data_IF_894365165683
#
_entry.id   IF_894365165683
#
_cell.length_a   1.000
_cell.length_b   1.000
_cell.length_c   1.000
_cell.angle_alpha   90.00
_cell.angle_beta   90.00
_cell.angle_gamma   90.00
#
_symmetry.space_group_name_H-M   'P 1'
#
loop_
_entity.id
_entity.type
_entity.pdbx_description
1 polymer ?
#
# COMPACT_ATOMS: atom_id res chain seq x y z
N UNK A 1 -17.08 -5.22 -0.41
CA UNK A 1 -16.30 -5.95 -0.91
C UNK A 1 -15.59 -5.40 -1.10
N UNK A 2 -13.83 -5.61 -0.91
CA UNK A 2 -12.60 -4.82 -0.45
C UNK A 2 -11.51 -5.24 -1.68
N UNK A 3 -10.43 -5.27 -1.63
CA UNK A 3 -9.35 -5.65 -2.10
C UNK A 3 -9.05 -7.11 -1.83
N UNK A 4 -9.92 -7.70 -0.75
CA UNK A 4 -10.12 -9.59 -0.49
C UNK A 4 -11.42 -9.49 -1.27
N UNK A 5 -11.92 -8.65 -2.19
CA UNK A 5 -13.24 -9.91 -2.66
C UNK A 5 -12.98 -10.74 -3.53
N UNK A 6 -11.52 -10.51 -4.67
CA UNK A 6 -11.42 -11.73 -5.21
C UNK A 6 -10.54 -12.38 -5.07
N UNK A 7 -10.41 -13.85 -5.24
CA UNK A 7 -9.93 -14.87 -4.57
C UNK A 7 -8.27 -14.95 -4.67
N UNK A 8 -7.69 -15.64 -3.40
CA UNK A 8 -6.08 -15.54 -3.34
C UNK A 8 -5.67 -14.26 -3.18
N UNK A 9 -6.81 -13.32 -2.51
CA UNK A 9 -5.91 -11.77 -1.85
C UNK A 9 -6.44 -11.81 -0.41
N UNK A 10 -4.78 -11.54 0.32
CA UNK A 10 -5.33 -11.18 2.03
C UNK A 10 -4.67 -10.01 2.39
N UNK A 11 -5.16 -9.26 3.26
CA UNK A 11 -5.03 -7.76 3.44
C UNK A 11 -5.05 -7.62 5.05
N UNK A 12 -4.66 -6.91 5.78
CA UNK A 12 -4.89 -6.13 6.76
C UNK A 12 -4.06 -4.64 7.32
N UNK A 13 -4.45 -3.97 8.38
CA UNK A 13 -4.43 -2.41 8.52
C UNK A 13 -4.36 -2.68 10.03
N UNK A 14 -2.69 -2.35 10.44
CA UNK A 14 -2.47 -2.06 11.84
C UNK A 14 -2.48 -0.27 12.39
N UNK A 15 -2.15 -0.18 13.48
CA UNK A 15 -1.44 0.88 13.95
C UNK A 15 -0.68 0.47 14.40
N UNK A 16 0.72 1.09 13.73
CA UNK A 16 2.24 1.11 14.19
C UNK A 16 2.66 2.62 15.00
N UNK A 17 1.88 3.68 14.98
CA UNK A 17 2.20 4.64 15.97
C UNK A 17 2.84 5.31 15.23
N UNK A 18 2.72 5.75 13.80
CA UNK A 18 3.37 6.78 12.66
C UNK A 18 2.15 8.42 12.85
N UNK A 19 0.74 7.71 13.26
CA UNK A 19 0.06 8.71 13.12
C UNK A 19 0.09 8.87 14.37
N UNK A 20 0.13 10.29 14.86
CA UNK A 20 0.05 10.99 16.59
C UNK A 20 -1.04 10.44 16.95
N UNK A 21 -2.26 10.28 16.03
CA UNK A 21 -3.82 9.96 16.59
C UNK A 21 -3.93 8.38 17.01
N UNK A 22 -3.14 7.62 17.02
CA UNK A 22 -2.98 6.24 17.27
C UNK A 22 -3.90 5.63 16.64
N UNK A 23 -4.02 5.92 15.67
CA UNK A 23 -5.16 5.02 14.19
C UNK A 23 -4.35 4.04 13.65
N UNK A 24 -5.26 3.09 12.69
CA UNK A 24 -4.57 2.81 11.91
C UNK A 24 -3.34 3.13 10.71
N UNK A 25 -2.63 2.80 10.54
CA UNK A 25 -1.56 3.34 9.47
C UNK A 25 -0.55 3.08 8.76
N UNK A 26 -0.50 1.06 8.75
CA UNK A 26 0.61 0.39 8.08
C UNK A 26 -0.65 -0.34 7.26
N UNK A 27 -0.67 -0.96 6.28
CA UNK A 27 -1.89 -1.90 5.35
C UNK A 27 -1.26 -2.59 4.90
N UNK A 28 -1.26 -4.21 4.69
CA UNK A 28 -0.85 -5.19 3.85
C UNK A 28 -1.85 -5.51 2.86
N UNK A 29 -1.54 -5.87 1.54
CA UNK A 29 -2.46 -6.37 0.55
C UNK A 29 -1.45 -7.48 -0.26
N UNK A 30 -1.94 -8.91 0.02
CA UNK A 30 -1.04 -9.69 -0.34
C UNK A 30 -1.90 -10.67 -1.26
N UNK A 31 -0.90 -11.06 -2.85
CA UNK A 31 -1.77 -11.97 -3.70
C UNK A 31 -0.75 -13.55 -3.16
N UNK A 32 -1.86 -13.93 -2.86
CA UNK A 32 -1.74 -15.44 -2.64
C UNK A 32 -1.52 -16.36 -3.97
N UNK A 33 -1.60 -15.70 -4.92
CA UNK A 33 -1.38 -16.25 -6.35
C UNK A 33 -2.16 -17.34 -7.04
N UNK A 34 -2.30 -18.13 -7.98
CA UNK A 34 -0.74 -18.12 -8.51
C UNK A 34 -0.46 -17.24 -9.62
N UNK A 35 -1.35 -16.29 -10.36
CA UNK A 35 -0.86 -15.29 -11.07
C UNK A 35 -0.16 -14.22 -9.96
N UNK A 36 0.87 -13.43 -10.69
CA UNK A 36 1.25 -12.30 -9.93
C UNK A 36 1.54 -10.89 -10.68
N UNK A 37 0.47 -10.95 -12.06
CA UNK A 37 0.67 -9.94 -12.97
C UNK A 37 -0.07 -8.59 -12.33
N UNK A 38 1.17 -7.44 -12.43
CA UNK A 38 0.56 -6.17 -12.14
C UNK A 38 0.83 -5.26 -12.84
N UNK A 39 0.01 -3.97 -12.85
CA UNK A 39 0.25 -3.01 -13.32
C UNK A 39 -0.22 -1.64 -12.54
N UNK A 40 0.24 -0.50 -13.04
CA UNK A 40 0.26 0.85 -11.87
C UNK A 40 0.53 1.92 -12.46
N UNK A 41 -0.04 2.81 -12.16
CA UNK A 41 0.17 4.48 -12.91
C UNK A 41 0.84 5.34 -11.79
N UNK A 42 1.21 6.23 -11.89
CA UNK A 42 2.08 7.20 -10.60
C UNK A 42 1.54 8.40 -11.02
N UNK A 43 1.90 9.28 -10.18
CA UNK A 43 1.95 10.84 -10.53
C UNK A 43 2.85 11.28 -11.94
N UNK A 44 2.37 11.95 -12.23
CA UNK A 44 3.00 12.90 -13.54
C UNK A 44 3.99 14.26 -12.45
N UNK A 45 3.49 14.30 -11.43
CA UNK A 45 4.51 15.43 -10.98
C UNK A 45 5.87 15.04 -10.63
N UNK A 46 6.67 16.43 -11.01
CA UNK A 46 8.38 16.54 -10.76
C UNK A 46 8.90 15.99 -9.32
N UNK A 47 8.01 16.23 -8.44
CA UNK A 47 8.29 16.09 -7.24
C UNK A 47 8.12 14.78 -7.05
N UNK A 48 8.98 13.45 -6.94
CA UNK A 48 8.10 12.34 -6.76
C UNK A 48 8.94 12.12 -5.15
N UNK A 49 7.83 11.06 -4.30
CA UNK A 49 8.04 10.51 -3.04
C UNK A 49 8.97 9.04 -3.74
N UNK A 50 9.91 9.25 -2.75
CA UNK A 50 10.76 7.86 -2.55
C UNK A 50 10.13 6.41 -2.73
N UNK A 51 8.40 6.19 -2.25
CA UNK A 51 7.58 5.08 -2.62
C UNK A 51 7.51 4.89 -4.25
N UNK A 52 7.13 5.77 -4.82
CA UNK A 52 6.99 5.96 -6.19
C UNK A 52 8.08 5.43 -7.13
N UNK A 53 9.54 6.17 -6.41
CA UNK A 53 11.17 6.03 -7.68
C UNK A 53 10.68 4.54 -7.63
N UNK A 54 11.10 3.54 -6.16
CA UNK A 54 11.03 2.04 -5.56
C UNK A 54 10.05 1.60 -7.00
N UNK A 55 8.57 1.67 -6.24
CA UNK A 55 7.95 1.03 -7.25
C UNK A 55 7.37 1.12 -8.47
N UNK A 56 8.14 2.16 -8.86
CA UNK A 56 8.21 1.97 -10.49
C UNK A 56 8.86 1.16 -11.01
N UNK A 57 9.93 0.66 -10.42
CA UNK A 57 10.99 -0.39 -10.86
C UNK A 57 10.34 -1.60 -10.72
N UNK A 58 10.08 -1.99 -9.31
CA UNK A 58 9.17 -3.26 -9.07
C UNK A 58 7.86 -3.54 -10.02
N UNK A 59 6.93 -2.08 -10.29
CA UNK A 59 5.97 -3.15 -11.56
C UNK A 59 6.75 -3.20 -12.89
N UNK A 60 8.08 -2.30 -13.23
CA UNK A 60 8.50 -2.87 -14.74
C UNK A 60 8.86 -4.23 -14.75
N UNK A 61 8.85 -4.77 -14.37
CA UNK A 61 9.03 -6.29 -14.35
C UNK A 61 7.19 -6.66 -14.84
N UNK A 62 6.29 -6.36 -14.31
CA UNK A 62 4.65 -6.66 -14.88
C UNK A 62 4.52 -7.84 -13.72
N UNK A 63 5.51 -7.70 -12.79
CA UNK A 63 4.93 -8.86 -11.87
C UNK A 63 5.51 -8.40 -9.77
N UNK A 64 3.94 -8.40 -9.43
CA UNK A 64 4.34 -7.97 -7.90
C UNK A 64 3.40 -9.09 -7.26
N UNK A 65 3.92 -9.27 -6.06
CA UNK A 65 3.01 -10.37 -5.12
C UNK A 65 2.41 -9.47 -3.77
N UNK A 66 2.84 -8.42 -3.37
CA UNK A 66 2.57 -7.73 -2.34
C UNK A 66 2.46 -6.34 -2.58
N UNK A 67 1.73 -5.52 -1.79
CA UNK A 67 1.48 -4.14 -1.39
C UNK A 67 1.72 -3.45 0.31
N UNK A 68 2.44 -3.10 0.43
CA UNK A 68 2.79 -2.03 1.37
C UNK A 68 2.87 -0.89 1.50
N UNK A 69 1.56 -0.29 1.87
CA UNK A 69 0.81 0.93 2.19
C UNK A 69 1.58 1.34 3.56
N UNK A 70 1.77 2.64 4.13
CA UNK A 70 1.91 3.34 5.24
C UNK A 70 1.17 5.08 5.15
N UNK A 71 0.34 5.05 5.98
CA UNK A 71 -0.08 6.95 6.17
C UNK A 71 0.83 7.35 7.35
N UNK A 72 0.26 8.62 7.31
CA UNK A 72 1.10 9.36 8.36
C UNK A 72 2.53 10.17 8.39
N UNK A 73 2.50 9.67 6.97
CA UNK A 73 4.29 10.50 6.68
C UNK A 73 4.17 10.26 4.93
N UNK A 74 4.55 10.94 4.17
CA UNK A 74 4.60 10.32 2.78
C UNK A 74 5.82 10.12 2.15
N UNK A 75 7.19 10.21 2.98
CA UNK A 75 8.42 10.17 2.68
C UNK A 75 8.93 10.26 1.43
N UNK A 76 8.48 11.77 1.17
CA UNK A 76 8.39 12.98 0.05
C UNK A 76 9.32 13.73 0.63
N UNK A 77 10.71 14.02 -0.55
CA UNK A 77 11.78 15.09 0.05
C UNK A 77 12.79 14.55 1.07
N UNK A 78 12.92 13.40 1.47
CA UNK A 78 13.31 12.85 2.51
C UNK A 78 15.05 12.32 2.32
N UNK A 79 14.98 12.71 1.21
CA UNK A 79 16.63 12.17 0.62
C UNK A 79 16.66 10.77 0.72
N UNK A 80 18.29 10.46 0.74
CA UNK A 80 18.54 9.41 0.29
C UNK A 80 18.16 8.57 1.82
N UNK A 81 17.95 8.83 2.89
CA UNK A 81 17.74 7.90 3.73
C UNK A 81 15.69 7.56 3.94
N UNK A 82 14.97 8.51 3.06
CA UNK A 82 13.91 8.11 3.01
C UNK A 82 14.11 6.95 2.16
N UNK A 83 14.56 6.96 1.08
CA UNK A 83 14.79 5.97 -0.40
C UNK A 83 15.25 4.70 0.97
N UNK A 84 16.29 4.85 1.46
CA UNK A 84 16.68 3.40 2.15
C UNK A 84 15.39 2.75 3.31
N UNK A 85 14.50 4.04 3.87
CA UNK A 85 13.12 3.61 4.49
C UNK A 85 12.49 2.68 3.61
N UNK A 86 12.33 3.29 2.31
CA UNK A 86 11.33 2.45 1.36
C UNK A 86 11.83 1.43 1.28
N UNK A 87 13.22 0.79 1.01
CA UNK A 87 13.99 -0.38 0.36
C UNK A 87 13.86 -1.31 1.63
N UNK A 88 13.89 -1.16 2.92
CA UNK A 88 14.02 -1.09 4.33
C UNK A 88 12.85 -2.24 4.60
N UNK A 89 11.75 -1.31 3.97
CA UNK A 89 10.19 -1.51 3.99
C UNK A 89 9.73 -2.67 3.30
N UNK A 90 10.17 -2.81 1.77
CA UNK A 90 10.01 -3.93 0.93
C UNK A 90 11.03 -5.14 1.31
N UNK A 91 12.11 -4.95 1.80
CA UNK A 91 13.24 -6.12 2.55
C UNK A 91 12.48 -6.61 3.79
N UNK A 92 11.74 -6.03 4.42
CA UNK A 92 10.96 -6.53 5.66
C UNK A 92 10.31 -7.08 5.40
N UNK A 93 8.99 -6.96 4.15
CA UNK A 93 8.18 -8.03 4.30
C UNK A 93 8.83 -9.12 3.23
N UNK A 94 9.69 -8.75 2.55
CA UNK A 94 10.21 -9.92 2.01
C UNK A 94 10.67 -11.26 2.96
N UNK A 95 11.79 -10.57 3.58
CA UNK A 95 11.92 -11.69 4.84
C UNK A 95 10.85 -12.36 5.20
N UNK A 96 9.75 -12.11 5.95
CA UNK A 96 8.26 -12.42 6.39
C UNK A 96 7.91 -13.17 5.50
N UNK A 97 7.33 -12.85 4.41
CA UNK A 97 6.83 -13.56 3.29
C UNK A 97 7.32 -14.78 2.59
N UNK A 98 9.06 -14.49 2.40
CA UNK A 98 9.96 -15.11 1.53
C UNK A 98 9.58 -15.06 -0.13
N UNK A 99 8.91 -13.67 -0.47
CA UNK A 99 9.09 -12.89 -1.77
C UNK A 99 10.16 -12.17 -1.91
N UNK A 100 10.47 -11.97 -3.33
CA UNK A 100 11.78 -11.06 -3.30
C UNK A 100 11.06 -9.84 -3.33
N UNK A 101 12.03 -8.82 -2.91
CA UNK A 101 11.59 -7.31 -2.58
C UNK A 101 11.45 -6.68 -3.66
N UNK A 102 11.83 -6.91 -4.82
CA UNK A 102 11.78 -6.90 -6.35
C UNK A 102 10.50 -6.86 -6.59
N UNK A 103 9.52 -7.62 -5.87
CA UNK A 103 7.94 -7.60 -5.85
C UNK A 103 7.26 -7.31 -4.95
N UNK A 104 7.37 -5.98 -4.33
CA UNK A 104 6.94 -5.62 -2.90
C UNK A 104 6.86 -4.25 -3.45
N UNK A 105 5.44 -3.85 -3.56
CA UNK A 105 5.17 -2.57 -4.38
C UNK A 105 5.45 -1.54 -2.73
N UNK A 106 5.75 -0.52 -2.63
CA UNK A 106 5.66 0.35 -1.31
C UNK A 106 4.71 1.80 -1.73
N UNK A 107 4.15 1.97 -0.85
CA UNK A 107 3.01 2.98 -1.01
C UNK A 107 3.11 3.82 0.39
N UNK A 108 3.14 5.01 -0.18
CA UNK A 108 3.47 6.50 1.26
C UNK A 108 2.27 7.52 1.38
N UNK A 109 1.67 7.85 2.01
CA UNK A 109 0.75 8.90 2.17
C UNK A 109 0.82 10.44 3.79
N UNK A 110 1.31 10.79 3.74
CA UNK A 110 0.94 11.85 4.73
C UNK A 110 1.76 12.90 4.57
N UNK A 111 2.54 14.07 5.36
CA UNK A 111 3.05 15.02 5.69
C UNK A 111 4.35 14.71 4.72
N UNK A 112 4.85 15.80 3.66
CA UNK A 112 5.80 16.39 2.98
C UNK A 112 6.92 16.15 3.76
N UNK A 113 8.12 16.08 3.30
CA UNK A 113 9.43 16.47 4.12
C UNK A 113 9.75 16.27 5.58
N UNK A 114 8.74 15.29 5.87
CA UNK A 114 9.44 14.48 7.32
C UNK A 114 10.09 13.26 7.29
N UNK A 115 10.91 13.20 8.04
CA UNK A 115 11.91 11.83 7.76
C UNK A 115 9.99 10.26 8.58
N UNK A 116 10.21 9.20 8.00
CA UNK A 116 9.56 8.23 8.79
C UNK A 116 10.13 7.79 9.93
N UNK A 117 9.34 7.19 11.07
CA UNK A 117 9.78 6.79 11.83
C UNK A 117 9.73 5.13 11.33
N UNK A 118 11.34 4.91 10.99
CA UNK A 118 11.44 3.85 10.24
C UNK A 118 11.70 2.26 11.12
N UNK A 119 11.61 2.44 12.80
CA UNK A 119 11.62 1.54 13.56
C UNK A 119 10.18 0.78 13.64
N UNK A 120 8.94 2.20 14.01
CA UNK A 120 7.53 2.02 13.88
C UNK A 120 7.44 1.27 12.55
N UNK A 121 7.98 1.96 11.60
CA UNK A 121 7.31 1.42 9.99
C UNK A 121 7.38 -0.04 10.22
N UNK A 122 8.52 -0.59 10.26
CA UNK A 122 9.57 -1.73 10.14
C UNK A 122 8.65 -3.04 10.97
N UNK A 123 7.90 -2.41 12.67
CA UNK A 123 7.52 -3.27 13.64
C UNK A 123 6.01 -3.22 13.09
N UNK A 124 5.47 -2.43 12.47
CA UNK A 124 4.02 -2.17 12.13
C UNK A 124 3.93 -3.20 10.58
N UNK A 125 5.34 -3.32 9.81
CA UNK A 125 4.87 -4.10 8.95
C UNK A 125 5.18 -5.83 8.98
N UNK A 126 5.69 -5.73 10.67
CA UNK A 126 5.56 -7.20 10.91
C UNK A 126 3.97 -7.71 11.60
N UNK A 127 3.49 -7.04 12.33
CA UNK A 127 2.47 -6.66 12.86
C UNK A 127 1.47 -7.08 11.76
N UNK A 128 1.64 -6.32 10.61
CA UNK A 128 0.64 -6.35 9.62
C UNK A 128 0.64 -7.62 8.89
N UNK A 129 1.68 -8.61 8.62
CA UNK A 129 2.01 -9.74 8.52
C UNK A 129 1.16 -10.64 9.51
N UNK A 130 1.37 -10.57 10.37
CA UNK A 130 0.93 -11.75 11.36
C UNK A 130 -0.32 -11.34 11.29
N UNK A 131 -1.38 -9.96 10.82
CA UNK A 131 -2.80 -9.91 11.31
C UNK A 131 -3.34 -9.98 9.79
N UNK A 132 -2.69 -10.64 8.55
CA UNK A 132 -3.12 -11.03 7.45
C UNK A 132 -4.65 -11.55 7.45
N UNK A 133 -5.19 -11.37 6.59
CA UNK A 133 -6.78 -12.29 6.54
C UNK A 133 -7.07 -11.95 5.44
N UNK A 134 -8.13 -12.72 5.17
CA UNK A 134 -9.50 -12.79 3.85
C UNK A 134 -10.37 -12.01 3.93
N UNK A 135 -10.37 -11.26 5.27
CA UNK A 135 -11.56 -10.20 5.51
C UNK A 135 -10.88 -8.96 6.07
N UNK A 136 -9.54 -8.80 6.06
CA UNK A 136 -9.00 -7.33 6.72
C UNK A 136 -8.79 -6.48 5.96
N UNK A 137 -10.15 -6.35 4.40
CA UNK A 137 -9.81 -5.45 3.55
C UNK A 137 -10.33 -4.11 4.17
N UNK A 138 -11.13 -3.85 5.45
CA UNK A 138 -11.69 -2.69 5.65
C UNK A 138 -10.36 -2.07 6.86
N UNK A 139 -9.98 -2.87 7.29
CA UNK A 139 -8.76 -2.30 8.00
C UNK A 139 -7.45 -1.67 7.52
N UNK A 140 -7.15 -2.37 6.26
CA UNK A 140 -6.38 -2.01 5.33
C UNK A 140 -6.86 -0.20 4.91
N UNK A 141 -8.18 -1.03 4.42
CA UNK A 141 -8.48 1.14 4.20
C UNK A 141 -8.75 1.46 5.08
N UNK A 142 -8.60 1.80 6.25
CA UNK A 142 -8.76 2.26 7.34
C UNK A 142 -6.99 3.09 7.69
N UNK A 143 -6.60 1.81 7.37
CA UNK A 143 -4.83 2.38 7.61
C UNK A 143 -4.15 3.63 6.33
N UNK A 144 -5.10 3.21 5.39
CA UNK A 144 -4.59 4.23 4.40
C UNK A 144 -4.91 5.54 4.43
N UNK A 145 -5.92 5.92 5.11
CA UNK A 145 -6.47 7.02 5.28
C UNK A 145 -5.23 7.93 5.72
N UNK A 146 -5.70 9.31 5.77
CA UNK A 146 -5.27 10.67 6.45
C UNK A 146 -6.40 11.53 6.63
N UNK A 147 -6.73 12.59 6.20
CA UNK A 147 -7.85 13.51 6.39
C UNK A 147 -8.79 13.18 5.91
N UNK A 148 -8.48 11.71 4.95
CA UNK A 148 -10.26 11.25 4.85
C UNK A 148 -11.41 10.82 5.98
N UNK A 149 -12.91 11.32 5.84
CA UNK A 149 -13.85 11.26 7.08
C UNK A 149 -14.23 9.78 7.07
N UNK A 150 -14.08 8.81 5.80
CA UNK A 150 -14.48 7.44 5.79
C UNK A 150 -13.34 6.62 4.54
N UNK A 151 -13.74 5.66 5.12
CA UNK A 151 -13.02 4.48 3.96
C UNK A 151 -13.70 4.48 2.50
N UNK A 152 -13.04 4.49 2.00
CA UNK A 152 -13.44 4.46 0.21
C UNK A 152 -13.12 2.53 -0.27
N UNK A 153 -14.50 2.17 -0.70
CA UNK A 153 -14.00 0.55 -0.94
C UNK A 153 -14.71 0.19 -2.62
N UNK A 154 -14.85 -0.58 -3.02
CA UNK A 154 -15.56 -0.75 -4.38
C UNK A 154 -15.32 -2.10 -4.47
N UNK A 155 -16.28 -2.71 -4.84
CA UNK A 155 -15.69 -3.82 -5.85
C UNK A 155 -17.13 -4.47 -7.41
N UNK A 156 -16.85 -5.13 -7.93
CA UNK A 156 -17.82 -5.55 -9.17
C UNK A 156 -17.38 -7.10 -9.40
N UNK A 157 -18.54 -7.76 -9.35
CA UNK A 157 -18.57 -9.28 -10.26
C UNK A 157 -19.18 -9.39 -11.44
N UNK A 158 -18.44 -10.17 -12.47
CA UNK A 158 -18.57 -10.08 -13.66
C UNK A 158 -19.59 -11.52 -13.95
N UNK A 159 -20.69 -11.87 -14.93
CA UNK A 159 -21.04 -12.63 -15.02
C UNK A 159 -20.06 -14.13 -15.25
N UNK A 160 -18.96 -13.48 -15.98
CA UNK A 160 -18.08 -14.24 -16.26
C UNK A 160 -17.23 -15.47 -15.17
N UNK A 161 -18.13 -15.33 -13.89
CA UNK A 161 -17.09 -15.66 -12.52
C UNK A 161 -15.91 -15.02 -11.91
N UNK A 162 -15.44 -13.91 -12.73
CA UNK A 162 -14.53 -13.27 -11.96
C UNK A 162 -14.99 -12.00 -11.12
N UNK A 163 -14.06 -11.64 -10.11
CA UNK A 163 -14.25 -10.03 -9.60
C UNK A 163 -13.28 -9.33 -8.98
N UNK A 164 -13.65 -7.94 -9.09
CA UNK A 164 -12.96 -6.88 -8.77
C UNK A 164 -12.67 -6.47 -7.49
N UNK A 165 -12.07 -6.28 -6.71
CA UNK A 165 -12.00 -5.54 -5.53
C UNK A 165 -11.11 -4.05 -5.37
N UNK A 166 -11.35 -3.49 -4.48
CA UNK A 166 -10.62 -1.98 -4.91
C UNK A 166 -11.16 -1.63 -3.50
N UNK A 167 -9.59 -0.76 -3.01
CA UNK A 167 -10.06 0.70 -1.55
C UNK A 167 -9.24 2.04 -2.49
N UNK A 168 -9.21 2.89 -2.14
CA UNK A 168 -8.97 4.22 -2.16
C UNK A 168 -8.85 5.12 -0.94
N UNK A 169 -7.91 6.02 -0.89
CA UNK A 169 -7.99 7.14 -0.39
C UNK A 169 -7.29 9.22 -0.59
N UNK A 170 -8.06 9.75 0.02
CA UNK A 170 -7.67 10.92 -0.59
C UNK A 170 -8.42 12.12 -0.61
N UNK A 171 -8.76 13.03 0.36
CA UNK A 171 -9.53 13.90 0.61
C UNK A 171 -9.37 15.66 0.03
N UNK A 172 -7.89 15.35 0.33
CA UNK A 172 -7.24 17.13 -0.15
C UNK A 172 -6.24 16.64 -1.13
N UNK A 173 -5.88 17.84 -1.78
CA UNK A 173 -4.79 17.91 -2.59
C UNK A 173 -4.99 16.21 -3.48
N UNK A 174 -6.37 16.26 -4.57
CA UNK A 174 -6.87 15.35 -5.37
C UNK A 174 -7.30 15.92 -6.42
N UNK A 175 -6.10 15.82 -7.27
CA UNK A 175 -6.16 15.94 -8.77
C UNK A 175 -4.86 14.81 -8.96
N UNK A 176 -5.63 13.89 -9.86
CA UNK A 176 -4.83 12.46 -10.11
C UNK A 176 -3.44 12.64 -10.56
N UNK A 177 -2.80 13.54 -11.79
CA UNK A 177 -1.81 14.25 -12.72
C UNK A 177 -1.17 14.96 -11.75
N UNK A 178 -1.13 15.31 -10.21
CA UNK A 178 -0.22 16.10 -8.93
C UNK A 178 0.16 15.80 -7.70
N UNK A 179 -1.41 14.84 -7.33
CA UNK A 179 -1.38 14.74 -5.51
C UNK A 179 -1.77 13.52 -5.38
N UNK A 180 -1.76 13.39 -4.06
CA UNK A 180 -1.96 12.53 -3.19
C UNK A 180 -2.97 11.52 -3.28
N UNK A 181 -3.23 10.44 -4.01
CA UNK A 181 -4.49 9.48 -4.04
C UNK A 181 -3.78 7.86 -4.46
N UNK A 182 -4.00 7.35 -3.40
CA UNK A 182 -3.49 6.06 -3.35
C UNK A 182 -4.79 4.82 -3.59
N UNK A 183 -4.62 4.11 -4.54
CA UNK A 183 -5.80 3.27 -5.30
C UNK A 183 -5.06 1.72 -5.22
N UNK A 184 -5.84 1.18 -4.41
CA UNK A 184 -5.58 -0.57 -4.95
C UNK A 184 -6.44 -1.26 -5.46
N UNK A 185 -6.29 -1.96 -6.82
CA UNK A 185 -7.24 -2.97 -6.90
C UNK A 185 -6.85 -4.17 -7.52
N UNK A 186 -7.27 -5.46 -6.90
CA UNK A 186 -7.45 -6.60 -6.85
C UNK A 186 -8.37 -7.58 -7.63
N UNK A 187 -7.79 -8.31 -8.59
CA UNK A 187 -8.47 -8.79 -9.52
C UNK A 187 -8.34 -10.98 -9.39
N UNK A 188 -9.23 -11.32 -9.37
CA UNK A 188 -9.21 -12.82 -9.84
C UNK A 188 -9.31 -13.23 -11.10
N UNK A 189 -9.58 -12.69 -12.51
CA UNK A 189 -9.48 -13.10 -13.83
C UNK A 189 -8.96 -12.89 -14.59
#
# INVERSE_FOLDING_TARGET
MSVVGPKGFVASGVAAGLKASGGLDVALVVNQGPNSAVAAVFTTNRCLANPILWSKQVVAGGQARAIVLNSGGANCYTGAQGFQTTHATAEKLAELSGFPAAEIVVCSTGLIGEQLDRSKLLSGVTSAFEALSETGGQEAAHAIMTTDTVAKLGSRSSADGWALGGMAKGAGMLAPGLATMLVVITTDA
#
